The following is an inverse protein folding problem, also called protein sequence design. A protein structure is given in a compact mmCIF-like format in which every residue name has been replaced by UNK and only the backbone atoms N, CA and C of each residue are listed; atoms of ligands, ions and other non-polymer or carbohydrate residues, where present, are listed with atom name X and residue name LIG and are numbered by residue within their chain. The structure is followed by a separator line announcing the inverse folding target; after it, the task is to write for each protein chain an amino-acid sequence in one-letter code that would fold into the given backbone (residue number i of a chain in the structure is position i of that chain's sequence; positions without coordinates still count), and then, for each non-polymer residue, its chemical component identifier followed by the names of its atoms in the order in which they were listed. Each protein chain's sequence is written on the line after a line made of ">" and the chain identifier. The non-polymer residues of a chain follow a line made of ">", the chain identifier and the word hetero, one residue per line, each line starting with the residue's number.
data_IF_758224273511
#
_entry.id   IF_758224273511
#
_cell.length_a   1.000
_cell.length_b   1.000
_cell.length_c   1.000
_cell.angle_alpha   90.00
_cell.angle_beta   90.00
_cell.angle_gamma   90.00
#
_symmetry.space_group_name_H-M   'P 1'
#
loop_
_entity.id
_entity.type
_entity.pdbx_description
1 polymer ?
#
# COMPACT_ATOMS: atom_id res chain seq x y z
N UNK A 1 31.02 -37.38 26.40
CA UNK A 1 31.01 -36.16 25.80
C UNK A 1 30.32 -36.42 24.15
N UNK A 2 29.04 -36.39 23.89
CA UNK A 2 28.34 -36.70 22.82
C UNK A 2 28.32 -35.34 22.61
N UNK A 3 28.97 -34.57 21.63
CA UNK A 3 28.70 -33.40 21.13
C UNK A 3 27.54 -33.58 20.00
N UNK A 4 26.62 -32.67 20.38
CA UNK A 4 25.49 -32.28 20.25
C UNK A 4 25.41 -31.45 19.25
N UNK A 5 25.09 -32.34 18.11
CA UNK A 5 25.86 -31.55 16.78
C UNK A 5 23.93 -30.87 16.53
N UNK A 6 24.51 -29.27 16.07
CA UNK A 6 23.37 -28.52 16.25
C UNK A 6 22.50 -28.74 14.81
N UNK A 7 20.94 -28.96 15.01
CA UNK A 7 20.09 -29.98 14.05
C UNK A 7 19.97 -29.16 12.99
N UNK A 8 19.96 -30.43 11.76
CA UNK A 8 20.17 -30.10 10.80
C UNK A 8 18.79 -29.38 10.59
N UNK A 9 19.22 -28.55 9.14
CA UNK A 9 18.43 -27.46 8.50
C UNK A 9 17.20 -27.88 7.88
N UNK A 10 17.24 -29.02 7.44
CA UNK A 10 16.38 -29.63 6.34
C UNK A 10 15.94 -30.75 7.60
N UNK A 11 16.40 -30.93 8.22
CA UNK A 11 15.40 -32.07 9.42
C UNK A 11 14.03 -31.58 10.10
N UNK A 12 12.69 -32.20 9.83
CA UNK A 12 12.31 -31.84 10.48
C UNK A 12 12.15 -30.84 11.62
N UNK A 13 12.83 -31.05 13.08
CA UNK A 13 13.38 -30.38 13.81
C UNK A 13 13.97 -28.95 13.40
N UNK A 14 14.68 -28.63 12.70
CA UNK A 14 15.71 -27.39 12.08
C UNK A 14 14.46 -26.63 11.46
N UNK A 15 13.41 -27.43 11.03
CA UNK A 15 12.79 -26.62 9.89
C UNK A 15 11.31 -26.30 11.35
N UNK A 16 10.96 -26.64 11.93
CA UNK A 16 10.15 -26.20 13.47
C UNK A 16 10.94 -25.35 13.97
N UNK A 17 12.05 -25.54 14.44
CA UNK A 17 13.35 -24.24 14.91
C UNK A 17 12.56 -23.48 14.50
N UNK A 18 13.50 -22.84 13.01
CA UNK A 18 13.07 -21.88 12.06
C UNK A 18 11.39 -21.15 12.11
N UNK A 19 10.23 -21.85 12.00
CA UNK A 19 9.18 -21.78 12.12
C UNK A 19 8.98 -21.17 13.59
N UNK A 20 9.19 -21.86 14.50
CA UNK A 20 9.09 -21.01 15.70
C UNK A 20 9.56 -19.33 15.80
N UNK A 21 11.22 -19.48 15.79
CA UNK A 21 12.02 -18.80 15.99
C UNK A 21 11.53 -17.01 14.98
N UNK A 22 10.63 -17.90 14.03
CA UNK A 22 10.16 -16.68 13.03
C UNK A 22 8.45 -16.17 13.65
N UNK A 23 7.90 -17.07 13.44
CA UNK A 23 6.59 -16.83 15.09
C UNK A 23 7.05 -15.89 15.96
N UNK A 24 8.00 -16.50 17.21
CA UNK A 24 8.49 -16.17 18.32
C UNK A 24 8.98 -14.14 17.79
N UNK A 25 9.47 -14.04 17.02
CA UNK A 25 10.20 -12.71 16.36
C UNK A 25 8.87 -12.43 15.96
N UNK A 26 7.97 -12.44 15.04
CA UNK A 26 6.81 -11.97 15.04
C UNK A 26 6.02 -11.62 16.40
N UNK A 27 5.68 -12.45 17.38
CA UNK A 27 5.30 -12.23 18.12
C UNK A 27 5.73 -11.11 19.22
N UNK A 28 7.30 -11.34 19.64
CA UNK A 28 8.07 -9.51 19.93
C UNK A 28 7.45 -8.86 19.22
N UNK A 29 7.95 -8.50 17.82
CA UNK A 29 7.24 -7.04 17.38
C UNK A 29 6.20 -7.43 17.12
N UNK A 30 5.04 -7.76 17.69
CA UNK A 30 3.87 -7.37 17.49
C UNK A 30 3.37 -6.81 18.85
N UNK A 31 3.71 -6.94 20.06
CA UNK A 31 3.97 -7.07 21.31
C UNK A 31 4.36 -5.43 21.42
N UNK A 32 4.59 -4.71 20.62
CA UNK A 32 4.83 -3.17 20.97
C UNK A 32 3.84 -2.30 20.87
N UNK A 33 3.08 -3.35 20.04
CA UNK A 33 1.68 -2.54 19.91
C UNK A 33 0.47 -3.06 20.72
N UNK A 34 -0.19 -1.95 21.69
CA UNK A 34 -0.81 -2.20 22.49
C UNK A 34 -1.98 -3.06 22.26
N UNK A 35 -2.80 -2.67 20.75
CA UNK A 35 -3.89 -3.14 20.37
C UNK A 35 -3.93 -4.84 20.08
N UNK A 36 -2.40 -5.12 19.76
CA UNK A 36 -2.35 -6.62 19.53
C UNK A 36 -2.37 -7.29 20.77
N UNK A 37 -1.70 -7.01 21.58
CA UNK A 37 -1.37 -7.48 23.26
C UNK A 37 -3.14 -7.54 23.69
N UNK A 38 -3.93 -6.51 23.80
CA UNK A 38 -5.48 -6.79 23.76
C UNK A 38 -6.20 -7.52 23.65
N UNK A 39 -5.93 -7.38 21.99
CA UNK A 39 -6.65 -8.94 20.92
C UNK A 39 -6.20 -10.53 21.78
N UNK A 40 -4.51 -10.33 21.94
CA UNK A 40 -4.65 -11.64 22.41
C UNK A 40 -5.52 -12.03 24.08
N UNK A 41 -4.99 -10.88 25.10
CA UNK A 41 -6.22 -10.80 26.13
C UNK A 41 -7.64 -11.48 25.88
N UNK A 42 -7.93 -11.12 24.85
CA UNK A 42 -9.32 -11.24 24.52
C UNK A 42 -9.57 -12.35 24.40
N UNK A 43 -9.01 -13.20 22.62
CA UNK A 43 -9.07 -13.93 22.18
C UNK A 43 -8.46 -15.40 23.07
N UNK A 44 -7.20 -14.98 23.65
CA UNK A 44 -6.85 -15.85 24.53
C UNK A 44 -5.88 -16.92 23.34
N UNK A 45 -5.49 -16.40 22.60
CA UNK A 45 -4.47 -17.20 20.98
C UNK A 45 -3.46 -16.18 21.17
N UNK A 46 -2.38 -16.36 20.93
CA UNK A 46 -0.50 -15.74 20.76
C UNK A 46 -0.90 -14.98 19.32
N UNK A 47 -0.91 -13.30 19.44
CA UNK A 47 -1.09 -12.45 18.97
C UNK A 47 -0.78 -12.56 17.38
N UNK A 48 0.15 -13.18 17.36
CA UNK A 48 1.27 -13.94 16.10
C UNK A 48 0.45 -14.72 15.12
N UNK A 49 -0.50 -15.75 15.96
CA UNK A 49 -1.16 -16.46 15.30
C UNK A 49 -2.67 -16.19 14.85
N UNK A 50 -2.40 -14.77 15.45
CA UNK A 50 -3.75 -14.25 14.84
C UNK A 50 -3.84 -13.40 13.71
N UNK A 51 -2.45 -12.94 13.33
CA UNK A 51 -2.32 -11.95 12.34
C UNK A 51 -1.62 -13.05 10.86
N UNK A 52 -1.06 -14.11 11.21
CA UNK A 52 -0.47 -15.08 10.65
C UNK A 52 -2.07 -15.85 9.94
N UNK A 53 -3.10 -15.92 10.85
CA UNK A 53 -4.57 -16.30 10.44
C UNK A 53 -5.36 -15.27 9.76
N UNK A 54 -5.19 -13.89 10.04
CA UNK A 54 -5.79 -13.21 8.95
C UNK A 54 -5.11 -12.77 7.85
N UNK A 55 -4.04 -12.66 7.95
CA UNK A 55 -3.18 -12.45 6.43
C UNK A 55 -3.16 -13.83 5.99
N UNK A 56 -3.16 -14.77 5.84
CA UNK A 56 -3.73 -15.94 5.40
C UNK A 56 -5.13 -16.22 4.57
N UNK A 57 -5.74 -15.94 5.68
CA UNK A 57 -7.36 -16.08 4.99
C UNK A 57 -7.52 -14.56 3.99
N UNK A 58 -6.59 -13.65 4.30
CA UNK A 58 -6.76 -12.59 3.21
C UNK A 58 -5.49 -13.03 1.91
N UNK A 59 -5.49 -13.32 2.28
CA UNK A 59 -4.38 -14.01 0.50
C UNK A 59 -4.93 -15.47 0.13
N UNK A 60 -5.90 -16.23 1.05
CA UNK A 60 -6.87 -17.09 0.72
C UNK A 60 -8.08 -16.69 -0.75
N UNK A 61 -8.75 -15.47 0.25
CA UNK A 61 -9.76 -14.79 -0.40
C UNK A 61 -9.13 -13.58 -1.88
N UNK A 62 -8.38 -13.16 -1.86
CA UNK A 62 -7.46 -12.61 -3.22
C UNK A 62 -7.04 -13.53 -4.08
N UNK A 63 -6.67 -15.06 -3.86
CA UNK A 63 -6.36 -16.31 -4.63
C UNK A 63 -7.63 -16.87 -5.49
N UNK A 64 -9.03 -16.80 -4.58
CA UNK A 64 -9.75 -17.73 -4.98
C UNK A 64 -10.89 -16.16 -5.70
N UNK A 65 -10.31 -15.34 -5.66
CA UNK A 65 -11.17 -14.10 -6.20
C UNK A 65 -12.31 -13.93 -5.58
N UNK A 66 -12.45 -14.38 -4.30
CA UNK A 66 -14.07 -14.20 -3.38
C UNK A 66 -14.23 -12.44 -3.10
N UNK A 67 -13.11 -11.61 -2.55
CA UNK A 67 -12.82 -10.37 -2.50
C UNK A 67 -12.04 -9.76 -2.97
N UNK A 68 -11.04 -10.22 -3.93
CA UNK A 68 -10.06 -9.69 -4.49
C UNK A 68 -9.53 -8.39 -4.89
N UNK A 69 -10.63 -7.60 -5.28
CA UNK A 69 -11.11 -6.23 -5.79
C UNK A 69 -10.69 -5.49 -4.56
N UNK A 70 -12.31 -6.01 -3.35
CA UNK A 70 -12.13 -5.13 -1.70
C UNK A 70 -11.14 -5.02 -1.65
N UNK A 71 -10.20 -5.96 -1.05
CA UNK A 71 -9.05 -6.36 -0.30
C UNK A 71 -7.99 -5.72 -1.00
N UNK A 72 -7.56 -5.29 -2.28
CA UNK A 72 -6.71 -5.01 -2.58
C UNK A 72 -6.86 -3.48 -2.43
N UNK A 73 -7.99 -3.12 -2.74
CA UNK A 73 -8.49 -1.52 -2.53
C UNK A 73 -8.52 -0.64 -1.21
N UNK A 74 -8.79 -1.77 -0.41
CA UNK A 74 -8.70 -1.60 1.08
C UNK A 74 -7.01 -1.36 1.48
N UNK A 75 -6.34 -2.34 1.03
CA UNK A 75 -4.93 -2.06 1.26
C UNK A 75 -4.15 -0.81 0.59
N UNK A 76 -4.44 -0.44 -0.31
CA UNK A 76 -4.38 0.85 -1.25
C UNK A 76 -4.68 2.06 -0.77
N UNK A 77 -5.52 2.06 -0.05
CA UNK A 77 -6.26 3.33 0.99
C UNK A 77 -5.94 3.67 2.10
N UNK A 78 -6.23 2.15 2.78
CA UNK A 78 -6.12 2.27 4.41
C UNK A 78 -4.85 2.51 5.29
N UNK A 79 -4.00 2.03 4.89
CA UNK A 79 -2.25 1.47 5.15
C UNK A 79 -1.99 3.27 5.06
N UNK A 80 -1.49 3.74 3.69
CA UNK A 80 -1.69 4.70 3.06
C UNK A 80 -2.43 6.33 3.35
N UNK A 81 -3.90 6.30 3.82
CA UNK A 81 -4.42 7.37 4.33
C UNK A 81 -3.84 7.42 5.82
N UNK A 82 -3.67 6.95 6.61
CA UNK A 82 -3.23 6.63 8.38
C UNK A 82 -1.82 6.94 8.11
N UNK A 83 -0.84 6.66 7.64
CA UNK A 83 0.37 7.31 7.25
C UNK A 83 0.69 8.61 6.89
N UNK A 84 -0.07 9.36 5.88
CA UNK A 84 -0.67 10.11 5.82
C UNK A 84 -1.22 11.09 6.67
N UNK A 85 -2.10 10.87 7.29
CA UNK A 85 -2.41 11.30 8.80
C UNK A 85 -1.52 11.67 9.79
N UNK A 86 -0.36 10.23 9.73
CA UNK A 86 0.88 10.79 10.96
C UNK A 86 1.79 11.63 10.24
N UNK A 87 1.82 11.51 8.89
CA UNK A 87 2.82 12.34 8.44
C UNK A 87 2.59 13.79 8.69
N UNK A 88 1.14 14.29 8.32
CA UNK A 88 0.81 15.81 8.41
C UNK A 88 0.94 15.99 9.87
N UNK A 89 0.24 14.90 11.03
CA UNK A 89 1.16 15.64 12.14
C UNK A 89 2.17 15.56 12.71
N UNK A 90 2.98 14.98 11.98
CA UNK A 90 4.24 15.13 12.11
C UNK A 90 5.47 16.33 11.71
N UNK A 91 6.09 17.04 13.09
CA UNK A 91 7.27 18.23 12.26
C UNK A 91 8.18 17.75 11.39
N UNK A 92 8.21 16.59 10.92
CA UNK A 92 9.41 16.23 9.62
C UNK A 92 8.40 16.38 8.61
N UNK A 93 8.76 17.41 7.27
CA UNK A 93 8.54 16.89 6.08
C UNK A 93 9.24 16.33 4.92
N UNK A 94 9.84 15.37 5.38
CA UNK A 94 10.59 13.85 4.43
C UNK A 94 9.22 13.10 4.04
N UNK A 95 8.43 13.07 5.45
CA UNK A 95 7.84 11.65 5.18
C UNK A 95 6.24 12.55 4.14
N UNK A 96 6.15 13.88 4.28
CA UNK A 96 5.22 14.42 3.31
C UNK A 96 5.41 13.81 1.89
N UNK A 97 6.81 14.00 1.34
CA UNK A 97 6.75 13.83 -0.17
C UNK A 97 6.96 12.11 -0.43
N UNK A 98 6.94 11.65 0.47
CA UNK A 98 6.92 10.09 0.25
C UNK A 98 4.88 9.75 -0.25
N UNK A 99 4.59 10.11 1.16
CA UNK A 99 2.85 9.64 0.20
C UNK A 99 2.45 11.19 -0.73
N UNK A 100 2.89 12.28 -0.57
CA UNK A 100 2.37 12.71 -2.19
C UNK A 100 2.61 11.80 -3.17
N UNK A 101 3.98 11.50 -3.28
CA UNK A 101 4.54 10.36 -4.39
C UNK A 101 3.80 9.26 -4.53
N UNK A 102 3.45 8.80 -3.17
CA UNK A 102 2.70 7.46 -3.35
C UNK A 102 1.29 7.89 -4.24
N UNK A 103 0.68 9.12 -3.74
CA UNK A 103 -0.63 9.22 -3.64
C UNK A 103 -0.77 9.59 -5.56
N UNK A 104 0.38 10.20 -5.84
CA UNK A 104 -0.11 10.73 -7.43
C UNK A 104 0.53 9.57 -8.48
N UNK A 105 1.11 8.30 -7.96
CA UNK A 105 1.85 7.21 -8.49
C UNK A 105 0.20 6.35 -8.81
N UNK A 106 -0.48 6.05 -7.50
CA UNK A 106 -1.69 5.58 -7.26
C UNK A 106 -2.54 5.84 -8.20
N UNK A 107 -2.88 6.84 -8.43
CA UNK A 107 -3.88 7.87 -9.34
C UNK A 107 -3.64 7.36 -10.57
N UNK A 108 -2.43 7.44 -11.32
CA UNK A 108 -2.18 7.07 -12.75
C UNK A 108 -2.42 5.69 -12.59
N UNK A 109 -1.94 4.66 -11.85
CA UNK A 109 -2.50 3.24 -11.16
C UNK A 109 -3.70 2.64 -11.76
N UNK A 110 -4.87 3.86 -11.20
CA UNK A 110 -6.17 2.76 -11.08
C UNK A 110 -6.73 3.45 -12.10
N UNK A 111 -6.24 4.42 -12.77
CA UNK A 111 -6.54 4.65 -14.11
C UNK A 111 -5.94 3.51 -15.03
N UNK A 112 -5.03 3.24 -15.24
CA UNK A 112 -4.34 1.93 -15.92
C UNK A 112 -5.15 0.56 -15.37
N UNK A 113 -5.31 0.56 -14.16
CA UNK A 113 -5.94 -0.62 -13.71
C UNK A 113 -7.47 -0.32 -13.92
N UNK A 114 -8.61 0.25 -14.03
CA UNK A 114 -9.64 0.34 -14.54
C UNK A 114 -9.93 -0.25 -15.96
N UNK A 115 -9.03 0.07 -16.89
CA UNK A 115 -8.71 -0.98 -18.20
C UNK A 115 -8.32 -2.01 -18.23
N UNK A 116 -7.16 -2.55 -16.78
CA UNK A 116 -7.40 -3.66 -16.98
C UNK A 116 -7.61 -4.82 -16.29
N UNK A 117 -8.43 -4.51 -15.53
CA UNK A 117 -10.04 -5.23 -14.86
C UNK A 117 -10.87 -5.33 -15.96
N UNK A 118 -10.74 -4.81 -17.03
CA UNK A 118 -12.01 -5.06 -18.51
C UNK A 118 -11.26 -5.73 -18.61
N UNK A 119 -9.57 -5.54 -18.87
CA UNK A 119 -9.12 -6.50 -20.60
C UNK A 119 -8.51 -7.66 -19.58
N UNK A 120 -8.21 -7.90 -18.60
CA UNK A 120 -7.57 -9.14 -17.98
C UNK A 120 -7.78 -10.21 -16.69
N UNK A 121 -9.31 -9.44 -16.23
CA UNK A 121 -10.00 -10.06 -15.54
C UNK A 121 -10.61 -11.61 -15.36
N UNK A 122 -10.49 -11.80 -16.77
CA UNK A 122 -10.53 -13.65 -16.97
C UNK A 122 -9.36 -14.27 -16.91
N UNK A 123 -8.51 -13.66 -17.09
CA UNK A 123 -6.75 -14.30 -16.55
C UNK A 123 -6.90 -14.78 -14.92
N UNK A 124 -6.95 -16.19 -14.94
CA UNK A 124 -6.50 -17.01 -13.58
C UNK A 124 -5.15 -15.93 -12.93
N UNK A 125 -5.46 -15.67 -11.19
CA UNK A 125 -4.33 -14.99 -10.67
C UNK A 125 -3.85 -13.29 -11.09
N UNK A 126 -5.00 -13.29 -11.96
CA UNK A 126 -4.69 -11.42 -11.99
C UNK A 126 -4.52 -10.94 -10.84
N UNK A 127 -5.63 -11.10 -9.95
CA UNK A 127 -5.96 -10.36 -8.98
C UNK A 127 -4.92 -10.84 -8.12
N UNK A 128 -4.07 -11.75 -7.70
CA UNK A 128 -2.63 -11.59 -6.87
C UNK A 128 -1.67 -10.50 -7.46
N UNK A 129 -1.60 -11.40 -8.79
CA UNK A 129 -0.29 -10.01 -9.47
C UNK A 129 -0.65 -8.85 -8.88
N UNK A 130 -2.12 -7.91 -9.56
CA UNK A 130 -2.54 -6.95 -9.31
C UNK A 130 -2.44 -6.57 -7.53
N UNK A 131 -2.69 -7.43 -6.77
CA UNK A 131 -2.44 -7.27 -4.82
C UNK A 131 -1.05 -7.26 -4.55
N UNK A 132 -0.15 -7.89 -5.14
CA UNK A 132 1.40 -7.84 -5.27
C UNK A 132 2.01 -6.16 -5.42
N UNK A 133 1.39 -6.22 -6.49
CA UNK A 133 2.02 -5.20 -7.31
C UNK A 133 1.90 -3.49 -6.77
N UNK A 134 0.51 -3.56 -6.16
CA UNK A 134 -0.31 -2.33 -5.34
C UNK A 134 0.57 -2.45 -4.04
N UNK A 135 0.53 -3.80 -3.33
CA UNK A 135 1.31 -3.57 -2.14
C UNK A 135 3.18 -3.11 -1.98
N UNK A 136 3.50 -3.88 -3.27
CA UNK A 136 4.96 -3.25 -3.81
C UNK A 136 4.65 -1.81 -3.79
N UNK A 137 3.84 -0.83 -4.48
CA UNK A 137 3.87 0.75 -4.25
C UNK A 137 3.83 1.07 -2.90
N UNK A 138 2.60 0.22 -1.86
CA UNK A 138 2.22 0.74 -0.76
C UNK A 138 3.23 0.90 0.35
N UNK A 139 3.62 -0.26 0.52
CA UNK A 139 4.61 -0.88 1.89
C UNK A 139 5.87 0.02 1.45
N UNK A 140 6.38 1.15 2.47
CA UNK A 140 7.47 2.08 2.56
C UNK A 140 8.66 1.36 2.63
N UNK A 141 8.97 0.26 2.86
CA UNK A 141 10.21 -0.69 2.94
C UNK A 141 10.82 -0.89 1.85
N UNK A 142 9.90 -1.08 0.19
CA UNK A 142 9.99 -1.22 -0.94
C UNK A 142 10.33 -0.18 -1.82
N UNK A 143 9.37 1.24 -1.51
CA UNK A 143 9.77 2.79 -1.87
C UNK A 143 9.29 2.10 -3.53
N UNK A 144 8.28 1.55 -3.93
CA UNK A 144 7.74 1.23 -5.36
C UNK A 144 6.87 2.45 -5.84
N UNK A 145 6.77 2.81 -5.26
CA UNK A 145 5.83 4.10 -6.01
C UNK A 145 6.97 5.04 -6.16
N UNK A 146 8.24 5.37 -5.35
CA UNK A 146 9.11 6.75 -5.65
C UNK A 146 9.65 6.32 -7.25
N UNK A 147 9.95 4.72 -6.96
CA UNK A 147 10.72 4.53 -8.20
C UNK A 147 9.93 4.30 -9.57
N UNK A 148 8.98 4.08 -9.26
CA UNK A 148 7.71 4.40 -10.72
C UNK A 148 7.73 5.91 -10.89
N UNK A 149 7.69 6.86 -9.79
CA UNK A 149 7.58 8.43 -10.05
C UNK A 149 8.48 8.64 -10.80
N UNK A 150 10.09 8.72 -10.43
CA UNK A 150 10.98 8.83 -11.02
C UNK A 150 11.44 8.57 -11.94
N UNK A 151 11.31 7.23 -12.55
CA UNK A 151 11.44 6.27 -13.68
C UNK A 151 10.62 6.84 -14.50
N UNK A 152 9.24 6.87 -14.30
CA UNK A 152 8.24 7.18 -15.17
C UNK A 152 7.46 8.31 -15.27
N UNK A 153 6.64 8.47 -14.45
CA UNK A 153 6.08 9.23 -14.58
C UNK A 153 6.54 11.40 -14.59
N UNK A 154 7.40 11.56 -13.79
CA UNK A 154 8.35 12.68 -13.85
C UNK A 154 8.72 12.74 -14.78
N UNK A 155 9.63 12.54 -16.24
CA UNK A 155 9.38 13.01 -17.23
C UNK A 155 8.32 13.31 -17.95
N UNK A 156 7.28 12.54 -17.84
CA UNK A 156 6.64 12.69 -18.37
C UNK A 156 5.63 14.04 -17.73
N UNK A 157 4.90 13.82 -16.39
CA UNK A 157 4.67 15.15 -15.98
C UNK A 157 5.38 16.65 -16.17
N UNK A 158 6.89 16.74 -16.21
CA UNK A 158 7.90 17.68 -16.28
C UNK A 158 7.32 18.46 -17.67
N UNK A 159 7.18 17.66 -18.88
CA UNK A 159 7.01 17.78 -20.06
C UNK A 159 5.34 18.42 -20.13
N UNK A 160 4.53 17.79 -19.72
CA UNK A 160 3.28 18.34 -19.81
C UNK A 160 2.65 19.93 -18.72
N UNK A 161 3.72 19.85 -17.60
CA UNK A 161 3.58 20.93 -16.60
C UNK A 161 3.08 22.23 -17.25
N UNK A 162 4.40 22.83 -18.28
CA UNK A 162 4.01 24.03 -18.60
C UNK A 162 2.76 24.31 -19.35
N UNK A 163 2.27 23.20 -20.04
CA UNK A 163 1.22 23.11 -20.76
C UNK A 163 -0.17 23.39 -19.79
N UNK A 164 -0.28 22.45 -19.24
CA UNK A 164 -1.15 22.22 -18.09
C UNK A 164 -1.50 23.79 -17.21
N UNK A 165 -0.49 24.38 -16.81
CA UNK A 165 -0.42 25.34 -16.00
C UNK A 165 -0.96 26.63 -16.97
N UNK A 166 -0.67 26.53 -18.12
CA UNK A 166 -0.98 27.77 -18.83
C UNK A 166 -2.33 27.47 -19.35
N UNK A 167 -3.07 26.42 -19.43
CA UNK A 167 -4.44 26.22 -19.74
C UNK A 167 -5.07 26.13 -18.66
N UNK A 168 -4.40 25.91 -17.46
CA UNK A 168 -5.73 26.53 -16.26
C UNK A 168 -5.31 28.03 -16.33
N UNK A 169 -4.67 28.46 -16.21
CA UNK A 169 -4.68 29.69 -15.88
C UNK A 169 -5.30 30.45 -16.58
N UNK A 170 -5.66 30.58 -18.27
CA UNK A 170 -6.55 30.68 -19.29
C UNK A 170 -7.97 30.77 -18.82
N UNK A 171 -7.81 29.31 -17.86
CA UNK A 171 -9.65 28.49 -18.01
C UNK A 171 -9.73 29.84 -16.63
N UNK A 172 -8.84 29.84 -15.75
CA UNK A 172 -9.29 30.97 -14.68
C UNK A 172 -9.63 32.23 -14.82
N UNK A 173 -8.80 32.60 -15.84
CA UNK A 173 -8.60 34.33 -16.26
C UNK A 173 -10.30 34.59 -17.11
N UNK A 174 -10.85 33.14 -18.10
CA UNK A 174 -12.29 33.36 -18.80
C UNK A 174 -13.43 33.46 -17.87
N UNK A 175 -12.85 32.56 -16.58
CA UNK A 175 -13.85 32.27 -15.54
C UNK A 175 -13.71 33.78 -14.58
N UNK A 176 -12.96 34.50 -14.32
CA UNK A 176 -13.16 35.80 -13.74
C UNK A 176 -13.46 36.53 -15.09
N UNK A 177 -13.03 36.89 -16.09
CA UNK A 177 -14.04 37.87 -17.18
C UNK A 177 -15.54 37.86 -17.07
N UNK A 178 -15.91 36.29 -16.99
CA UNK A 178 -17.61 36.00 -16.94
C UNK A 178 -17.79 36.66 -15.87
N UNK A 179 -17.58 35.98 -15.11
CA UNK A 179 -17.80 36.67 -13.19
C UNK A 179 -18.14 38.30 -12.92
N UNK A 180 -17.15 38.89 -13.95
CA UNK A 180 -16.91 40.70 -13.62
C UNK A 180 -18.25 41.02 -14.47
N UNK A 181 -18.36 40.81 -15.97
CA UNK A 181 -19.08 40.91 -16.76
C UNK A 181 -20.77 40.59 -16.30
N UNK A 182 -21.10 39.56 -15.60
CA UNK A 182 -22.24 39.40 -14.37
C UNK A 182 -22.32 40.07 -13.74
N UNK A 183 -21.94 40.76 -12.76
CA UNK A 183 -21.32 41.46 -11.59
C UNK A 183 -21.64 42.93 -11.78
N UNK A 184 -21.65 43.36 -13.62
CA UNK A 184 -21.55 44.60 -13.91
C UNK A 184 -23.11 44.68 -14.51
N UNK A 185 -23.78 43.49 -14.32
CA UNK A 185 -24.89 43.93 -15.44
C UNK A 185 -26.47 43.92 -14.18
N UNK A 186 -25.54 43.48 -13.10
CA UNK A 186 -26.85 44.06 -12.41
C UNK A 186 -26.55 45.35 -11.56
#
# INVERSE_FOLDING_TARGET
>A
MTTEAAPNLYSVEGVQAKVREGISRLDTQLSQYKYCNDVERITGVPKSYVILGAGALFFIMIFFNIAGQLLTNTVSWVYPAYASFKAIESPQTSDDKQWLTYWTVIGFVQLLEFFGDILFSFIPFYFVLKTAFILWLTLPQFRGAEVLYTRVLRPYLLNAQSDIDKHAEQLRQKVSDVASDLTKKD
#
